data_IF_573036221088
#
_entry.id   IF_573036221088
#
_cell.length_a   1.000
_cell.length_b   1.000
_cell.length_c   1.000
_cell.angle_alpha   90.00
_cell.angle_beta   90.00
_cell.angle_gamma   90.00
#
_symmetry.space_group_name_H-M   'P 1'
#
loop_
_entity.id
_entity.type
_entity.pdbx_description
1 polymer ?
#
# COMPACT_ATOMS: atom_id res chain seq x y z
N UNK A 1 3.23 30.28 9.74
CA UNK A 1 3.76 29.76 8.80
C UNK A 1 5.04 30.12 8.97
N UNK A 2 6.36 31.12 9.46
CA UNK A 2 7.32 30.68 10.28
C UNK A 2 7.70 29.74 10.05
N UNK A 3 7.84 29.00 11.49
CA UNK A 3 8.66 27.96 11.38
C UNK A 3 8.48 26.88 10.03
N UNK A 4 7.37 26.71 9.68
CA UNK A 4 7.56 25.63 8.63
C UNK A 4 8.48 26.43 7.37
N UNK A 5 8.66 27.55 7.40
CA UNK A 5 9.84 27.76 6.04
C UNK A 5 10.91 27.91 6.95
N UNK A 6 11.25 28.17 7.82
CA UNK A 6 12.50 27.68 8.66
C UNK A 6 13.45 27.06 9.06
N UNK A 7 12.07 26.43 9.73
CA UNK A 7 12.54 24.64 10.02
C UNK A 7 12.06 23.17 9.40
N UNK A 8 11.87 23.10 7.92
CA UNK A 8 10.89 22.56 7.85
C UNK A 8 11.18 20.93 7.55
N UNK A 9 12.29 20.59 8.48
CA UNK A 9 12.72 19.48 8.68
C UNK A 9 11.78 18.67 10.44
N UNK A 10 11.24 19.84 11.09
CA UNK A 10 10.18 19.36 12.09
C UNK A 10 9.23 19.04 11.87
N UNK A 11 8.44 19.10 10.82
CA UNK A 11 7.62 18.54 10.16
C UNK A 11 7.18 16.67 9.67
N UNK A 12 6.23 16.66 10.23
CA UNK A 12 6.76 15.37 9.01
C UNK A 12 5.09 14.39 8.97
N UNK A 13 4.60 13.63 8.03
CA UNK A 13 3.45 13.80 7.61
C UNK A 13 2.91 12.48 8.30
N UNK A 14 1.35 11.88 8.36
CA UNK A 14 1.06 10.81 8.96
C UNK A 14 0.33 10.40 7.81
N UNK A 15 -0.47 9.28 7.98
CA UNK A 15 -1.62 8.28 7.70
C UNK A 15 -2.21 8.96 6.33
N UNK A 16 -2.91 10.50 6.51
CA UNK A 16 -3.69 10.70 6.07
C UNK A 16 -3.42 11.78 5.04
N UNK A 17 -2.09 12.56 5.69
CA UNK A 17 -1.29 13.75 4.80
C UNK A 17 -0.25 13.46 4.07
N UNK A 18 0.81 12.30 3.95
CA UNK A 18 1.56 11.50 3.58
C UNK A 18 1.35 11.32 1.85
N UNK A 19 -0.01 10.81 1.56
CA UNK A 19 -0.60 10.63 0.26
C UNK A 19 -0.63 11.99 -0.28
N UNK A 20 -1.45 13.07 -0.08
CA UNK A 20 -0.98 14.05 -0.54
C UNK A 20 0.30 15.13 -0.35
N UNK A 21 1.26 15.00 0.08
CA UNK A 21 2.77 15.25 -0.15
C UNK A 21 3.28 14.31 -1.25
N UNK A 22 2.92 13.07 -0.84
CA UNK A 22 3.25 12.01 -1.97
C UNK A 22 2.76 12.95 -3.41
N UNK A 23 1.78 12.86 -3.81
CA UNK A 23 1.32 13.13 -4.79
C UNK A 23 1.53 15.21 -5.23
N UNK A 24 2.32 15.70 -4.64
CA UNK A 24 2.42 17.22 -4.69
C UNK A 24 4.05 16.95 -5.19
N UNK A 25 4.94 16.06 -4.32
CA UNK A 25 6.29 15.93 -4.62
C UNK A 25 6.95 15.44 -6.02
N UNK A 26 6.00 14.27 -5.87
CA UNK A 26 6.04 13.23 -7.41
C UNK A 26 5.02 13.49 -8.35
N UNK A 27 5.64 13.03 -9.81
CA UNK A 27 4.67 12.77 -10.87
C UNK A 27 4.08 11.93 -11.05
N UNK A 28 3.16 11.03 -10.02
CA UNK A 28 3.11 10.05 -9.59
C UNK A 28 2.12 9.30 -10.73
N UNK A 29 2.36 8.35 -11.36
CA UNK A 29 1.49 7.49 -12.90
C UNK A 29 0.49 6.51 -11.78
N UNK A 30 1.08 5.81 -10.37
CA UNK A 30 0.06 4.54 -9.75
C UNK A 30 0.75 4.47 -8.65
N UNK A 31 0.35 4.36 -7.59
CA UNK A 31 0.25 4.11 -6.24
C UNK A 31 0.25 2.32 -6.33
N UNK A 32 1.18 1.74 -5.94
CA UNK A 32 1.44 0.32 -5.66
C UNK A 32 0.83 0.20 -3.65
N UNK A 33 -0.29 -0.53 -3.58
CA UNK A 33 -0.86 -0.06 -2.29
C UNK A 33 -1.31 -1.90 -2.16
N UNK A 34 -0.91 -1.84 -0.77
CA UNK A 34 -1.68 -3.39 0.18
C UNK A 34 -2.67 -3.41 0.73
N UNK A 35 -3.50 -4.26 0.72
CA UNK A 35 -4.90 -4.39 1.16
C UNK A 35 -5.53 -3.73 2.23
N UNK A 36 -4.60 -3.08 2.97
CA UNK A 36 -4.71 -2.09 3.68
C UNK A 36 -4.75 -0.95 3.55
N UNK A 37 -3.63 -0.77 2.61
CA UNK A 37 -3.87 0.90 1.95
C UNK A 37 -4.74 1.05 0.99
N UNK A 38 -5.49 0.07 0.17
CA UNK A 38 -6.74 0.30 -0.93
C UNK A 38 -7.71 0.88 0.10
N UNK A 39 -7.73 0.43 1.47
CA UNK A 39 -9.38 0.72 1.81
C UNK A 39 -8.99 2.22 2.49
N UNK A 40 -8.07 2.49 3.15
CA UNK A 40 -7.99 4.07 4.03
C UNK A 40 -7.92 5.01 2.26
N UNK A 41 -7.16 4.50 0.88
CA UNK A 41 -7.13 5.89 0.30
C UNK A 41 -8.44 6.43 -0.31
N UNK A 42 -9.49 4.91 -0.47
CA UNK A 42 -10.57 5.30 -1.16
C UNK A 42 -11.40 6.05 0.37
N UNK A 43 -10.83 6.57 1.03
CA UNK A 43 -11.79 7.57 2.34
C UNK A 43 -10.95 8.83 2.14
N UNK A 44 -10.19 9.37 1.51
CA UNK A 44 -9.23 10.21 1.22
C UNK A 44 -9.64 11.09 0.43
N UNK A 45 -10.78 10.34 -0.64
CA UNK A 45 -10.99 11.27 -2.22
C UNK A 45 -11.58 12.53 -1.55
N UNK A 46 -12.22 13.03 -0.85
CA UNK A 46 -12.40 13.91 -0.62
C UNK A 46 -11.66 14.73 -0.34
N UNK A 47 -10.52 14.89 0.69
CA UNK A 47 -9.00 15.19 0.74
C UNK A 47 -8.67 16.17 -0.14
N UNK A 48 -8.13 14.83 -1.24
CA UNK A 48 -7.39 15.37 -2.36
C UNK A 48 -8.36 16.38 -3.29
N UNK A 49 -9.47 16.21 -3.41
CA UNK A 49 -10.39 17.25 -4.21
C UNK A 49 -10.24 18.39 -3.24
N UNK A 50 -10.24 18.72 -2.07
CA UNK A 50 -10.28 20.17 -1.41
C UNK A 50 -8.61 20.78 -1.53
N UNK A 51 -7.41 19.95 -1.74
CA UNK A 51 -6.21 20.29 -2.42
C UNK A 51 -5.93 20.62 -4.02
N UNK A 52 -7.35 20.09 -4.44
CA UNK A 52 -6.74 20.00 -6.15
C UNK A 52 -6.15 19.23 -6.83
N UNK A 53 -5.62 18.49 -5.93
CA UNK A 53 -5.21 17.46 -6.35
C UNK A 53 -6.15 15.86 -6.85
N UNK A 54 -5.19 15.48 -7.49
CA UNK A 54 -5.79 14.25 -8.48
C UNK A 54 -5.33 12.68 -7.82
N UNK A 55 -6.02 12.65 -7.10
CA UNK A 55 -5.48 10.95 -6.57
C UNK A 55 -4.99 10.24 -7.68
N UNK A 56 -3.93 9.57 -7.50
CA UNK A 56 -3.10 8.46 -8.54
C UNK A 56 -4.20 7.16 -8.66
N UNK A 57 -4.52 6.43 -9.80
CA UNK A 57 -4.55 5.12 -9.81
C UNK A 57 -4.15 4.57 -8.48
N UNK A 58 -5.06 4.05 -7.69
CA UNK A 58 -3.99 2.55 -6.77
C UNK A 58 -4.51 0.91 -7.41
N UNK A 59 -3.01 0.86 -7.33
CA UNK A 59 -2.96 -0.77 -7.94
C UNK A 59 -2.35 -1.75 -6.89
N UNK A 60 -3.46 -2.92 -6.91
CA UNK A 60 -2.47 -3.73 -5.86
C UNK A 60 -1.12 -4.23 -6.31
N UNK A 61 -0.54 -4.01 -4.69
CA UNK A 61 0.68 -4.99 -5.14
C UNK A 61 0.68 -6.78 -5.38
N UNK A 62 1.89 -6.90 -5.68
CA UNK A 62 1.91 -8.55 -5.85
C UNK A 62 1.83 -9.27 -4.46
N UNK A 63 1.10 -10.48 -4.62
CA UNK A 63 1.15 -10.90 -3.55
C UNK A 63 1.32 -12.84 -4.22
N UNK A 64 2.86 -12.80 -3.58
CA UNK A 64 3.53 -14.23 -4.07
C UNK A 64 3.74 -15.36 -2.93
N UNK A 65 3.57 -16.55 -3.35
CA UNK A 65 4.27 -17.33 -2.30
C UNK A 65 5.47 -18.23 -2.62
N UNK A 66 6.60 -17.66 -2.23
CA UNK A 66 7.85 -18.60 -2.58
C UNK A 66 7.37 -20.21 -2.20
N UNK A 67 7.04 -21.28 -2.96
CA UNK A 67 6.93 -22.64 -2.99
C UNK A 67 8.37 -23.86 -2.76
N UNK A 68 8.73 -23.99 -1.93
CA UNK A 68 10.39 -24.39 -1.85
C UNK A 68 10.05 -26.08 -2.64
N UNK A 69 10.48 -27.00 -3.47
CA UNK A 69 10.62 -28.19 -3.90
C UNK A 69 10.79 -29.53 -2.02
N UNK A 70 10.82 -28.86 -1.64
CA UNK A 70 10.58 -29.89 -0.19
C UNK A 70 9.37 -30.23 0.65
N UNK A 71 8.61 -28.37 0.61
CA UNK A 71 7.75 -28.37 1.14
C UNK A 71 6.44 -29.04 0.27
N UNK A 72 6.81 -28.47 -1.39
CA UNK A 72 5.96 -29.19 -2.12
C UNK A 72 5.68 -31.23 -1.97
N UNK A 73 6.66 -31.47 -2.22
CA UNK A 73 7.06 -32.89 -1.47
C UNK A 73 6.20 -32.97 -0.51
N UNK A 74 6.16 -32.50 0.63
CA UNK A 74 5.17 -32.75 2.23
C UNK A 74 3.72 -32.84 1.88
N UNK A 75 3.47 -31.74 1.05
CA UNK A 75 1.97 -31.70 0.66
C UNK A 75 1.07 -32.91 0.61
N UNK A 76 1.59 -33.38 -0.50
CA UNK A 76 1.03 -35.15 -0.89
C UNK A 76 0.91 -36.12 0.36
N UNK A 77 2.12 -35.97 0.86
CA UNK A 77 2.33 -37.00 2.46
C UNK A 77 1.17 -36.88 3.64
N UNK A 78 0.65 -35.66 3.13
CA UNK A 78 0.42 -34.77 4.75
C UNK A 78 -1.14 -34.48 3.50
N UNK A 79 -1.62 -35.04 2.88
CA UNK A 79 -3.24 -35.08 2.01
C UNK A 79 -3.80 -33.39 1.91
N UNK A 80 -2.29 -32.58 2.25
CA UNK A 80 -2.87 -31.18 1.51
C UNK A 80 -2.75 -30.78 0.28
N UNK A 81 -4.01 -29.78 0.21
CA UNK A 81 -3.65 -29.15 -1.20
C UNK A 81 -2.94 -27.70 -0.91
N UNK A 82 -2.38 -27.44 -2.06
CA UNK A 82 -1.59 -25.86 -2.20
C UNK A 82 -2.12 -25.02 -1.77
N UNK A 83 -3.97 -25.31 -2.39
CA UNK A 83 -4.88 -23.96 -2.28
C UNK A 83 -5.56 -23.79 -0.95
N UNK A 84 -5.39 -25.40 -0.07
CA UNK A 84 -5.80 -25.52 1.23
C UNK A 84 -4.86 -24.57 2.41
N UNK A 85 -3.66 -24.63 1.93
CA UNK A 85 -2.66 -24.52 3.11
C UNK A 85 -2.43 -22.55 2.51
N UNK A 86 -2.62 -22.01 1.63
CA UNK A 86 -2.60 -20.62 0.96
C UNK A 86 -3.79 -19.87 1.41
N UNK A 87 -4.88 -20.67 1.79
CA UNK A 87 -6.37 -20.30 2.34
C UNK A 87 -6.72 -20.53 3.88
N UNK A 88 -5.83 -21.47 4.15
CA UNK A 88 -6.43 -21.84 5.67
C UNK A 88 -5.36 -21.73 6.78
N UNK A 89 -4.26 -22.23 6.27
CA UNK A 89 -2.79 -22.36 7.02
C UNK A 89 -2.73 -23.89 7.45
#
# INVERSE_FOLDING_TARGET
MQEIEEHPERFSNNVVTRPLMQETLLPTLAFMAGHGEVNYWGELKGIFEHFELKMAPVLPRLHVTILERHIDKKLPVRELSLEEVLTNG
#
